data_IF_067195556196
#
_entry.id   IF_067195556196
#
_cell.length_a   1.000
_cell.length_b   1.000
_cell.length_c   1.000
_cell.angle_alpha   90.00
_cell.angle_beta   90.00
_cell.angle_gamma   90.00
#
_symmetry.space_group_name_H-M   'P 1'
#
loop_
_entity.id
_entity.type
_entity.pdbx_description
1 polymer ?
#
# COMPACT_ATOMS: atom_id res chain seq x y z
N UNK A 1 42.87 1.70 -25.87
CA UNK A 1 41.60 1.27 -26.21
C UNK A 1 40.92 0.50 -24.88
N UNK A 2 41.41 0.38 -24.02
CA UNK A 2 40.75 -0.57 -22.60
C UNK A 2 40.64 0.33 -21.62
N UNK A 3 39.97 1.38 -21.81
CA UNK A 3 39.45 2.13 -20.51
C UNK A 3 38.02 2.20 -20.51
N UNK A 4 36.89 1.96 -21.47
CA UNK A 4 35.72 2.03 -21.50
C UNK A 4 34.61 0.60 -21.06
N UNK A 5 35.90 -0.78 -21.41
CA UNK A 5 34.79 -1.98 -20.93
C UNK A 5 34.82 -1.59 -18.70
N UNK A 6 35.42 -1.51 -18.48
CA UNK A 6 35.60 -1.10 -16.76
C UNK A 6 34.91 0.16 -16.57
N UNK A 7 34.56 0.71 -17.07
CA UNK A 7 33.35 1.75 -16.54
C UNK A 7 31.85 1.24 -17.12
N UNK A 8 31.82 0.69 -18.21
CA UNK A 8 30.57 -0.16 -18.00
C UNK A 8 30.09 -1.37 -17.04
N UNK A 9 30.91 -2.09 -16.62
CA UNK A 9 30.55 -2.98 -15.40
C UNK A 9 30.46 -2.39 -14.46
N UNK A 10 31.06 -1.15 -13.95
CA UNK A 10 30.51 -0.41 -12.83
C UNK A 10 28.83 0.46 -13.10
N UNK A 11 28.66 0.84 -14.23
CA UNK A 11 27.50 1.61 -13.93
C UNK A 11 26.26 0.17 -14.16
N UNK A 12 26.78 -0.98 -14.46
CA UNK A 12 25.59 -1.95 -15.02
C UNK A 12 25.40 -2.28 -13.34
N UNK A 13 26.33 -2.38 -12.08
CA UNK A 13 26.15 -3.15 -11.07
C UNK A 13 25.27 -2.20 -10.08
N UNK A 14 25.87 -0.35 -10.34
CA UNK A 14 24.95 0.30 -9.41
C UNK A 14 23.73 0.76 -9.89
N UNK A 15 23.72 0.33 -11.22
CA UNK A 15 22.07 0.25 -11.73
C UNK A 15 21.05 -0.49 -11.03
N UNK A 16 21.53 -1.54 -11.04
CA UNK A 16 20.70 -2.83 -9.85
C UNK A 16 20.66 -2.72 -8.71
N UNK A 17 21.42 -1.87 -8.39
CA UNK A 17 21.43 -1.79 -6.74
C UNK A 17 20.77 -0.72 -6.43
N UNK A 18 20.56 0.51 -7.07
CA UNK A 18 19.65 1.29 -7.17
C UNK A 18 18.42 0.73 -7.31
N UNK A 19 17.77 0.40 -8.76
CA UNK A 19 16.60 -0.23 -9.05
C UNK A 19 16.04 -1.11 -8.12
N UNK A 20 16.99 -1.64 -7.39
CA UNK A 20 16.34 -2.76 -6.62
C UNK A 20 15.84 -2.05 -5.44
N UNK A 21 16.46 -1.06 -4.50
CA UNK A 21 16.13 0.00 -3.23
C UNK A 21 15.10 0.99 -3.72
N UNK A 22 14.78 1.47 -5.10
CA UNK A 22 13.66 2.09 -5.30
C UNK A 22 12.11 1.76 -5.83
N UNK A 23 12.29 0.40 -6.04
CA UNK A 23 11.43 -0.90 -6.15
C UNK A 23 10.54 -0.79 -4.49
N UNK A 24 11.62 -1.35 -3.69
CA UNK A 24 11.46 -1.77 -2.61
C UNK A 24 10.52 -0.97 -1.65
N UNK A 25 11.40 1.03 -2.08
CA UNK A 25 11.32 2.09 -1.12
C UNK A 25 9.58 2.29 -1.65
N UNK A 26 9.44 2.48 -2.96
CA UNK A 26 7.97 2.69 -3.43
C UNK A 26 6.97 1.64 -3.06
N UNK A 27 7.38 0.59 -2.91
CA UNK A 27 6.38 -0.90 -2.51
C UNK A 27 6.27 -0.34 -0.96
N UNK A 28 6.81 0.09 -0.44
CA UNK A 28 6.62 0.14 1.38
C UNK A 28 5.79 1.32 1.37
N UNK A 29 5.91 3.01 0.80
CA UNK A 29 5.26 3.80 0.38
C UNK A 29 3.88 3.52 0.05
N UNK A 30 3.31 2.57 -0.80
CA UNK A 30 2.61 2.53 -1.79
C UNK A 30 1.31 1.73 -0.86
N UNK A 31 2.11 0.33 0.18
CA UNK A 31 1.31 -0.15 1.10
C UNK A 31 1.26 0.63 2.27
N UNK A 32 1.82 2.02 2.75
CA UNK A 32 1.32 2.63 3.79
C UNK A 32 0.41 3.44 3.24
N UNK A 33 -0.20 3.59 1.88
CA UNK A 33 -1.14 4.38 1.56
C UNK A 33 -2.21 3.83 0.74
N UNK A 34 -2.25 2.45 1.07
CA UNK A 34 -3.16 1.70 0.68
C UNK A 34 -4.22 1.72 2.12
N UNK A 35 -4.88 3.43 2.25
CA UNK A 35 -5.72 3.78 3.48
C UNK A 35 -6.09 2.65 3.44
N UNK A 36 -6.86 2.29 4.52
CA UNK A 36 -7.95 1.75 4.69
C UNK A 36 -9.40 2.61 4.12
N UNK A 37 -9.94 2.20 3.35
CA UNK A 37 -11.43 2.71 2.86
C UNK A 37 -11.97 3.43 4.28
N UNK A 38 -11.78 4.92 3.85
CA UNK A 38 -12.39 5.35 5.56
C UNK A 38 -13.89 5.20 5.86
N UNK A 39 -14.01 4.77 6.73
CA UNK A 39 -15.53 4.14 6.78
C UNK A 39 -16.92 4.71 6.29
N UNK A 40 -16.50 6.57 6.24
CA UNK A 40 -17.68 7.08 5.42
C UNK A 40 -17.40 6.41 3.92
N UNK A 41 -16.64 6.13 3.67
CA UNK A 41 -16.49 5.18 1.88
C UNK A 41 -17.50 3.82 2.33
N UNK A 42 -17.38 3.30 3.18
CA UNK A 42 -18.41 2.23 3.18
C UNK A 42 -19.46 1.91 3.61
N UNK A 43 -20.44 3.33 3.84
CA UNK A 43 -21.92 3.81 4.52
C UNK A 43 -22.90 3.79 3.42
N UNK A 44 -23.82 3.08 3.17
CA UNK A 44 -24.48 3.79 1.86
C UNK A 44 -24.74 4.83 1.66
N UNK A 45 -24.98 5.88 0.40
CA UNK A 45 -24.93 7.18 0.29
C UNK A 45 -26.17 8.23 0.95
N UNK A 46 -26.65 7.16 1.77
CA UNK A 46 -27.62 8.18 2.25
C UNK A 46 -26.95 8.02 3.75
N UNK A 47 -25.91 7.23 3.94
CA UNK A 47 -25.60 7.55 5.04
C UNK A 47 -23.78 7.97 5.25
N UNK A 48 -23.69 8.76 4.51
CA UNK A 48 -22.41 9.05 4.28
C UNK A 48 -21.73 10.38 5.14
N UNK A 49 -22.80 11.55 5.14
CA UNK A 49 -23.05 12.52 5.94
C UNK A 49 -23.46 12.70 7.47
N UNK A 50 -24.25 11.89 7.94
CA UNK A 50 -23.96 11.68 9.25
C UNK A 50 -25.12 10.51 9.84
N UNK A 51 -24.96 9.49 9.91
CA UNK A 51 -26.08 8.32 9.77
C UNK A 51 -27.18 8.45 11.49
N UNK A 52 -26.22 9.11 12.14
CA UNK A 52 -26.76 9.48 13.28
C UNK A 52 -28.27 10.71 13.01
N UNK A 53 -27.93 11.73 12.23
CA UNK A 53 -28.98 13.14 12.04
C UNK A 53 -30.04 12.11 10.80
N UNK A 54 -29.62 11.24 9.85
CA UNK A 54 -30.61 10.55 9.42
C UNK A 54 -31.79 9.60 10.19
N UNK A 55 -30.96 9.17 11.08
CA UNK A 55 -31.97 8.14 12.13
C UNK A 55 -32.57 8.68 12.79
N UNK A 56 -32.55 10.18 13.78
CA UNK A 56 -33.11 11.16 13.95
C UNK A 56 -34.19 12.09 13.23
N UNK A 57 -33.90 12.45 12.04
CA UNK A 57 -34.80 13.11 11.57
C UNK A 57 -35.60 11.83 11.25
N UNK A 58 -35.30 10.12 10.84
CA UNK A 58 -36.29 9.35 10.62
C UNK A 58 -37.66 9.31 11.42
N UNK A 59 -36.86 9.14 12.84
CA UNK A 59 -37.99 8.84 14.36
C UNK A 59 -38.66 10.19 14.27
N UNK A 60 -38.50 11.50 14.03
CA UNK A 60 -39.12 12.64 14.09
C UNK A 60 -39.84 12.92 13.15
N UNK A 61 -39.55 12.69 11.85
CA UNK A 61 -40.62 12.94 10.78
C UNK A 61 -41.75 12.23 11.06
N UNK A 62 -42.97 13.16 10.34
CA UNK A 62 -44.16 13.78 10.52
C UNK A 62 -44.68 14.29 9.53
N UNK A 63 -45.73 13.33 8.92
CA UNK A 63 -47.30 14.34 7.85
C UNK A 63 -48.04 15.50 8.52
N UNK A 64 -47.82 15.26 9.73
CA UNK A 64 -48.57 16.35 10.52
C UNK A 64 -47.58 18.01 10.91
N UNK A 65 -48.48 19.08 10.75
CA UNK A 65 -47.54 19.86 10.98
C UNK A 65 -47.19 19.73 12.56
N UNK A 66 -45.54 19.96 13.00
CA UNK A 66 -45.56 19.53 14.54
C UNK A 66 -45.95 20.44 15.82
N UNK A 67 -46.40 19.67 16.15
CA UNK A 67 -46.80 20.38 17.47
C UNK A 67 -45.80 21.38 18.37
N UNK A 68 -46.70 22.98 18.63
CA UNK A 68 -45.83 23.42 19.20
C UNK A 68 -45.11 23.21 20.50
N UNK A 69 -44.16 23.38 20.73
CA UNK A 69 -42.77 23.22 21.58
C UNK A 69 -43.04 23.89 22.74
N UNK A 70 -44.30 22.90 23.73
CA UNK A 70 -44.67 23.72 25.09
C UNK A 70 -43.41 23.37 26.48
N UNK A 71 -42.81 23.98 26.66
CA UNK A 71 -41.35 23.78 27.44
C UNK A 71 -40.30 24.58 27.27
N UNK A 72 -39.30 24.61 28.19
CA UNK A 72 -38.35 25.60 28.32
C UNK A 72 -36.95 24.83 27.56
N UNK A 73 -36.99 23.40 27.03
CA UNK A 73 -36.16 22.98 26.38
C UNK A 73 -36.29 23.24 24.81
N UNK A 74 -35.18 23.71 24.20
CA UNK A 74 -35.01 23.78 22.97
C UNK A 74 -35.34 22.64 21.86
N UNK A 75 -35.73 23.03 20.82
CA UNK A 75 -35.96 21.54 19.87
C UNK A 75 -34.30 20.97 19.77
N UNK A 76 -32.79 21.92 19.78
CA UNK A 76 -31.75 20.94 19.62
C UNK A 76 -31.20 20.35 20.88
N UNK A 77 -31.83 20.25 21.80
CA UNK A 77 -31.91 19.81 22.99
C UNK A 77 -32.56 18.41 23.06
N UNK A 78 -33.21 18.15 22.52
CA UNK A 78 -33.92 16.79 22.34
C UNK A 78 -33.11 16.16 21.08
N UNK A 79 -33.17 17.00 20.17
CA UNK A 79 -32.03 16.07 18.97
C UNK A 79 -30.86 15.64 19.21
N UNK A 80 -30.11 16.23 20.32
CA UNK A 80 -28.92 16.36 21.05
C UNK A 80 -28.96 14.96 21.70
N UNK A 81 -29.93 14.79 22.56
CA UNK A 81 -30.30 13.71 23.23
C UNK A 81 -30.93 12.48 22.39
N UNK A 82 -31.08 12.39 21.61
CA UNK A 82 -31.74 11.56 20.32
C UNK A 82 -30.41 11.33 19.70
N UNK A 83 -29.76 11.96 19.67
CA UNK A 83 -28.55 11.78 18.64
C UNK A 83 -27.50 10.87 19.70
N UNK A 84 -26.86 11.34 21.03
CA UNK A 84 -26.86 10.82 21.75
C UNK A 84 -26.84 9.68 22.32
N UNK A 85 -28.38 9.35 22.44
CA UNK A 85 -28.92 8.07 22.46
C UNK A 85 -28.55 6.64 21.10
N UNK A 86 -29.01 6.99 20.36
CA UNK A 86 -28.44 6.49 18.75
C UNK A 86 -27.03 6.51 18.32
N UNK A 87 -26.14 7.37 18.86
CA UNK A 87 -24.98 7.32 19.22
C UNK A 87 -23.82 6.35 19.70
N UNK A 88 -25.01 6.20 21.19
CA UNK A 88 -24.50 5.46 22.02
C UNK A 88 -24.66 3.86 21.22
N UNK A 89 -25.88 3.50 21.02
CA UNK A 89 -26.51 2.38 19.96
C UNK A 89 -25.34 2.19 19.32
N UNK A 90 -24.99 3.02 18.36
CA UNK A 90 -24.21 3.05 16.89
C UNK A 90 -22.65 2.27 17.52
N UNK A 91 -22.02 2.81 18.61
CA UNK A 91 -21.06 2.54 19.27
C UNK A 91 -21.16 1.07 19.99
N UNK A 92 -22.05 1.10 20.47
CA UNK A 92 -21.87 -0.09 21.66
C UNK A 92 -22.84 -1.38 20.71
N UNK A 93 -23.95 -0.64 20.20
CA UNK A 93 -25.00 -2.03 19.82
C UNK A 93 -25.71 -2.29 20.91
N UNK A 94 -25.76 -1.52 21.90
CA UNK A 94 -26.82 -1.63 23.06
C UNK A 94 -28.01 -0.70 23.20
N UNK A 95 -29.15 -0.54 23.66
CA UNK A 95 -29.35 0.46 24.17
C UNK A 95 -30.69 0.39 25.92
N UNK A 96 -30.88 0.90 26.33
CA UNK A 96 -31.44 0.57 27.72
C UNK A 96 -32.74 0.58 27.45
N UNK A 97 -33.88 -0.22 28.39
CA UNK A 97 -35.14 -0.17 28.11
C UNK A 97 -35.46 1.33 28.68
N UNK A 98 -35.07 2.04 29.50
CA UNK A 98 -35.73 3.38 30.14
C UNK A 98 -35.03 4.06 28.83
N UNK A 99 -34.14 4.11 27.93
CA UNK A 99 -33.49 4.78 26.60
C UNK A 99 -35.05 4.45 25.54
N UNK A 100 -35.60 3.28 25.26
CA UNK A 100 -36.30 3.19 24.46
C UNK A 100 -37.36 3.63 24.65
N UNK A 101 -37.71 3.57 26.31
CA UNK A 101 -39.08 4.12 26.70
C UNK A 101 -38.97 5.56 26.32
N UNK A 102 -37.89 6.11 27.01
CA UNK A 102 -37.93 7.53 26.64
C UNK A 102 -37.86 8.31 25.24
N UNK A 103 -37.05 7.57 24.28
CA UNK A 103 -37.11 7.80 22.53
C UNK A 103 -38.60 7.64 22.27
N UNK A 104 -39.79 6.49 23.16
CA UNK A 104 -40.95 6.30 22.46
C UNK A 104 -41.87 7.35 22.90
N UNK A 105 -41.68 7.83 24.67
CA UNK A 105 -42.63 9.09 25.02
C UNK A 105 -42.15 10.27 23.96
N UNK A 106 -40.82 10.65 23.67
CA UNK A 106 -40.64 12.02 23.06
C UNK A 106 -41.10 11.67 21.48
N UNK A 107 -41.19 10.55 20.43
CA UNK A 107 -41.67 10.37 19.91
C UNK A 107 -43.13 10.42 19.18
N UNK A 108 -44.12 9.85 20.30
CA UNK A 108 -45.37 9.94 20.60
C UNK A 108 -46.05 11.57 21.31
N UNK A 109 -45.05 12.35 21.58
CA UNK A 109 -45.70 13.71 22.16
C UNK A 109 -45.07 14.74 21.09
N UNK A 110 -43.88 14.51 19.94
CA UNK A 110 -43.54 15.09 18.82
C UNK A 110 -44.54 15.06 17.62
N UNK A 111 -44.76 13.21 17.23
CA UNK A 111 -45.55 13.16 16.28
C UNK A 111 -46.80 12.94 16.40
N UNK A 112 -47.39 13.05 17.19
CA UNK A 112 -48.93 12.98 17.62
C UNK A 112 -49.69 11.83 16.96
N UNK A 113 -48.61 10.68 17.29
CA UNK A 113 -48.81 9.06 17.19
C UNK A 113 -49.08 8.86 18.58
N UNK A 114 -49.62 7.37 18.52
CA UNK A 114 -50.09 6.61 19.46
C UNK A 114 -48.66 6.14 19.98
N UNK A 115 -48.64 6.05 21.82
CA UNK A 115 -47.79 5.36 22.41
C UNK A 115 -47.12 3.68 21.71
N UNK A 116 -48.03 3.69 21.34
CA UNK A 116 -48.03 1.79 20.60
C UNK A 116 -46.76 2.05 18.97
N UNK A 117 -47.38 3.14 18.27
CA UNK A 117 -46.74 3.04 17.23
C UNK A 117 -45.35 3.38 17.30
N UNK A 118 -45.39 4.56 18.44
CA UNK A 118 -43.94 5.27 18.62
C UNK A 118 -43.13 4.23 19.38
N UNK A 119 -43.21 3.02 20.00
CA UNK A 119 -42.53 2.38 20.59
C UNK A 119 -41.79 1.19 19.18
N UNK A 120 -43.09 1.19 18.40
CA UNK A 120 -42.77 0.25 17.10
C UNK A 120 -41.87 1.30 16.16
N UNK A 121 -41.74 2.47 16.36
CA UNK A 121 -41.29 3.00 15.71
C UNK A 121 -39.58 2.88 16.11
N UNK A 122 -39.12 3.17 17.62
CA UNK A 122 -38.46 3.16 18.00
C UNK A 122 -37.78 1.77 18.08
N UNK A 123 -38.36 0.47 18.27
CA UNK A 123 -37.62 -0.56 18.04
C UNK A 123 -36.91 -0.70 16.53
N UNK A 124 -38.20 -0.40 15.50
CA UNK A 124 -37.62 -0.82 13.79
C UNK A 124 -36.11 0.16 13.80
N UNK A 125 -36.14 1.28 14.43
CA UNK A 125 -34.74 2.15 14.38
C UNK A 125 -33.83 1.80 14.73
N UNK A 126 -34.22 1.40 16.12
CA UNK A 126 -32.89 0.73 16.88
C UNK A 126 -32.52 -1.06 15.92
N UNK A 127 -33.31 -1.67 15.80
CA UNK A 127 -33.08 -3.04 14.34
C UNK A 127 -32.53 -1.95 13.23
N UNK A 128 -32.43 -0.98 12.80
CA UNK A 128 -31.67 -0.52 11.59
C UNK A 128 -30.26 0.09 11.95
N UNK A 129 -30.15 0.47 13.11
CA UNK A 129 -29.13 0.84 13.42
C UNK A 129 -28.24 -0.03 13.89
N UNK A 130 -28.64 -1.36 14.73
CA UNK A 130 -27.64 -2.63 14.70
C UNK A 130 -27.21 -2.68 13.61
N UNK A 131 -28.54 -3.18 12.55
CA UNK A 131 -28.23 -3.38 11.36
C UNK A 131 -26.84 -2.94 10.51
N UNK A 132 -26.68 -1.69 10.58
CA UNK A 132 -25.73 -1.00 10.03
C UNK A 132 -24.39 -1.08 10.65
N UNK A 133 -24.72 -0.90 11.74
CA UNK A 133 -23.08 -1.20 12.71
C UNK A 133 -22.75 -2.48 12.48
N UNK A 134 -23.73 -3.54 12.61
CA UNK A 134 -23.40 -5.07 11.89
C UNK A 134 -22.28 -5.12 10.80
N UNK A 135 -23.29 -4.26 9.31
CA UNK A 135 -22.68 -4.24 8.21
C UNK A 135 -21.36 -3.68 8.14
N UNK A 136 -20.96 -2.16 9.25
CA UNK A 136 -19.94 -1.70 9.24
C UNK A 136 -18.92 -2.63 9.72
N UNK A 137 -19.05 -3.25 10.52
CA UNK A 137 -17.92 -4.56 11.38
C UNK A 137 -17.57 -5.39 10.24
N UNK A 138 -18.61 -6.23 9.50
CA UNK A 138 -18.30 -7.27 8.59
C UNK A 138 -17.04 -6.29 7.64
N UNK A 139 -17.11 -5.36 7.06
CA UNK A 139 -16.68 -4.35 6.30
C UNK A 139 -15.48 -4.08 7.09
N UNK A 140 -15.52 -3.75 8.38
CA UNK A 140 -13.93 -3.64 8.87
C UNK A 140 -13.05 -5.30 9.03
N UNK A 141 -13.90 -6.27 8.83
CA UNK A 141 -12.95 -7.49 8.96
C UNK A 141 -12.79 -8.14 7.88
N UNK A 142 -13.61 -7.37 6.61
CA UNK A 142 -13.02 -7.66 5.40
C UNK A 142 -11.96 -6.84 5.08
N UNK A 143 -11.59 -5.66 5.32
CA UNK A 143 -10.59 -5.15 5.33
C UNK A 143 -9.41 -4.95 6.18
N UNK A 144 -9.47 -5.67 7.05
CA UNK A 144 -8.23 -6.34 8.15
C UNK A 144 -7.93 -7.45 7.26
N UNK A 145 -8.65 -8.19 6.88
CA UNK A 145 -8.17 -9.65 6.07
C UNK A 145 -7.38 -9.39 5.04
N UNK A 146 -7.89 -8.16 3.69
CA UNK A 146 -7.02 -7.84 3.09
C UNK A 146 -6.00 -7.21 3.14
N UNK A 147 -5.64 -6.41 4.17
CA UNK A 147 -4.74 -5.76 4.67
C UNK A 147 -3.74 -7.19 5.37
N UNK A 148 -4.12 -8.17 5.95
CA UNK A 148 -3.21 -9.61 6.25
C UNK A 148 -2.73 -9.95 4.52
N UNK A 149 -3.54 -10.33 3.92
CA UNK A 149 -3.05 -10.77 2.28
C UNK A 149 -2.16 -10.08 1.73
N UNK A 150 -2.30 -8.89 1.51
CA UNK A 150 -1.30 -7.80 1.09
C UNK A 150 -0.33 -7.91 2.16
N UNK A 151 -0.23 -7.65 2.89
CA UNK A 151 1.34 -8.22 4.18
C UNK A 151 1.75 -9.52 3.48
N UNK A 152 1.29 -10.28 3.24
CA UNK A 152 1.83 -11.62 3.11
C UNK A 152 2.44 -11.88 1.91
N UNK A 153 1.63 -11.20 0.82
CA UNK A 153 1.92 -10.94 -0.53
C UNK A 153 3.50 -10.41 -0.42
N UNK A 154 3.68 -9.20 0.00
CA UNK A 154 4.13 -7.94 0.00
C UNK A 154 5.96 -8.50 0.91
N UNK A 155 5.75 -9.65 1.66
CA UNK A 155 6.71 -10.00 2.15
C UNK A 155 7.08 -11.08 1.66
N UNK A 156 6.32 -11.75 0.61
CA UNK A 156 6.71 -13.11 -0.14
C UNK A 156 7.48 -12.36 -1.82
N UNK A 157 7.03 -10.64 -1.77
CA UNK A 157 7.51 -10.62 -3.36
C UNK A 157 9.15 -10.02 -2.49
N UNK A 158 9.25 -9.65 -1.31
CA UNK A 158 10.26 -9.10 -0.95
C UNK A 158 11.75 -10.38 -0.35
N UNK A 159 11.14 -11.33 -0.57
CA UNK A 159 11.62 -12.61 -0.42
C UNK A 159 12.60 -13.30 -1.53
N UNK A 160 11.34 -13.15 -2.69
CA UNK A 160 11.71 -13.44 -4.12
C UNK A 160 12.67 -12.31 -4.88
N UNK A 161 12.47 -10.99 -4.00
CA UNK A 161 13.50 -10.40 -4.50
C UNK A 161 14.74 -10.38 -3.87
N UNK A 162 14.90 -10.63 -2.71
CA UNK A 162 16.18 -10.99 -2.26
C UNK A 162 16.98 -12.21 -2.55
N UNK A 163 15.97 -13.61 -3.31
CA UNK A 163 16.84 -14.50 -3.78
C UNK A 163 17.10 -14.17 -4.77
N UNK A 164 16.59 -13.41 -5.62
CA UNK A 164 16.75 -12.95 -7.05
C UNK A 164 18.42 -11.71 -6.93
N UNK A 165 18.29 -11.31 -6.07
CA UNK A 165 19.63 -10.36 -5.92
C UNK A 165 20.55 -11.07 -5.35
N UNK A 166 20.95 -12.10 -4.83
CA UNK A 166 21.50 -12.99 -4.03
C UNK A 166 22.18 -14.06 -5.58
N UNK A 167 21.03 -14.59 -6.52
CA UNK A 167 21.67 -15.12 -7.33
C UNK A 167 22.30 -14.12 -8.50
N UNK A 168 21.74 -12.91 -8.63
CA UNK A 168 22.50 -11.92 -9.46
C UNK A 168 23.98 -11.91 -8.95
N UNK A 169 24.48 -11.21 -7.92
CA UNK A 169 25.44 -11.05 -7.10
C UNK A 169 26.31 -12.13 -7.75
N UNK A 170 26.01 -13.64 -7.47
CA UNK A 170 26.56 -14.76 -7.27
C UNK A 170 27.17 -14.95 -8.86
N UNK A 171 26.27 -14.75 -10.07
CA UNK A 171 26.34 -14.91 -11.42
C UNK A 171 27.43 -13.51 -11.69
N UNK A 172 27.22 -12.74 -11.36
CA UNK A 172 28.34 -11.65 -11.28
C UNK A 172 29.76 -11.93 -11.23
N UNK A 173 29.90 -12.53 -9.61
CA UNK A 173 30.94 -12.87 -9.08
C UNK A 173 31.94 -13.75 -9.74
N UNK A 174 31.22 -14.74 -10.38
CA UNK A 174 31.54 -15.73 -11.47
C UNK A 174 31.81 -15.42 -12.71
N UNK A 175 31.35 -14.52 -13.40
CA UNK A 175 31.43 -13.45 -14.53
C UNK A 175 32.93 -12.95 -14.73
N UNK A 176 33.01 -12.15 -12.87
CA UNK A 176 34.06 -11.50 -13.12
C UNK A 176 35.64 -12.36 -12.52
N UNK A 177 35.35 -13.55 -12.23
CA UNK A 177 36.45 -14.55 -12.05
C UNK A 177 36.61 -14.85 -13.15
N UNK A 178 35.79 -15.00 -13.88
CA UNK A 178 36.13 -15.52 -15.58
C UNK A 178 36.55 -14.58 -16.44
N UNK A 179 36.31 -12.81 -16.22
CA UNK A 179 36.96 -12.00 -16.93
C UNK A 179 38.40 -11.78 -16.48
N UNK A 180 38.82 -11.65 -14.73
CA UNK A 180 39.97 -11.82 -14.51
C UNK A 180 41.33 -13.03 -14.92
N UNK A 181 40.54 -13.97 -15.32
CA UNK A 181 41.30 -15.17 -15.88
C UNK A 181 41.90 -14.96 -17.04
N UNK A 182 40.77 -14.49 -17.71
CA UNK A 182 40.91 -14.29 -19.10
C UNK A 182 41.81 -13.41 -19.44
N UNK A 183 42.06 -12.38 -18.97
CA UNK A 183 43.02 -11.20 -18.65
C UNK A 183 44.91 -11.01 -18.64
N UNK A 184 44.41 -12.36 -17.07
CA UNK A 184 45.70 -12.32 -16.75
C UNK A 184 46.73 -13.21 -18.05
N UNK A 185 45.50 -14.50 -18.41
CA UNK A 185 45.94 -15.43 -19.87
C UNK A 185 46.51 -14.34 -20.77
N UNK A 186 45.27 -13.58 -21.10
CA UNK A 186 46.16 -12.35 -22.30
C UNK A 186 47.20 -11.63 -22.18
N UNK A 187 47.27 -11.33 -21.05
CA UNK A 187 48.66 -10.48 -20.40
C UNK A 187 50.00 -11.43 -20.40
N UNK A 188 49.49 -12.47 -20.26
CA UNK A 188 50.96 -13.29 -20.32
C UNK A 188 51.29 -14.06 -21.61
N UNK A 189 50.55 -14.50 -22.88
CA UNK A 189 50.61 -14.44 -24.09
C UNK A 189 51.22 -12.72 -24.83
N UNK A 190 50.56 -12.00 -24.13
CA UNK A 190 51.33 -10.72 -24.82
C UNK A 190 52.84 -10.33 -24.18
N UNK A 191 53.08 -11.01 -22.96
CA UNK A 191 54.43 -10.53 -22.67
C UNK A 191 55.75 -11.85 -23.31
N UNK A 192 55.01 -13.05 -23.54
CA UNK A 192 55.83 -13.95 -24.37
C UNK A 192 55.99 -14.09 -25.71
N UNK A 193 55.16 -13.36 -26.38
CA UNK A 193 55.14 -12.89 -27.65
C UNK A 193 56.18 -11.38 -27.89
N UNK A 194 56.16 -10.72 -26.77
CA UNK A 194 56.78 -9.67 -26.59
C UNK A 194 58.51 -9.79 -26.50
N UNK A 195 58.34 -10.68 -25.75
CA UNK A 195 59.58 -11.48 -25.25
C UNK A 195 60.79 -11.98 -26.51
N UNK A 196 59.73 -12.97 -27.44
CA UNK A 196 60.06 -13.41 -28.36
C UNK A 196 60.94 -12.58 -29.47
N UNK A 197 59.79 -11.62 -29.32
CA UNK A 197 60.33 -10.00 -30.38
C UNK A 197 61.27 -9.91 -30.30
N UNK A 198 61.74 -9.45 -29.16
CA UNK A 198 62.99 -8.87 -28.74
C UNK A 198 64.25 -9.73 -28.79
N UNK A 199 64.00 -11.06 -28.66
CA UNK A 199 65.17 -11.62 -28.55
C UNK A 199 65.42 -11.76 -30.21
N UNK A 200 64.18 -11.99 -31.04
CA UNK A 200 64.51 -12.42 -32.16
C UNK A 200 65.03 -11.00 -32.92
N UNK A 201 64.93 -9.96 -32.69
CA UNK A 201 65.06 -8.71 -33.19
C UNK A 201 66.50 -8.21 -32.48
N UNK A 202 66.62 -8.74 -31.30
CA UNK A 202 68.13 -8.40 -30.93
C UNK A 202 68.93 -9.41 -31.27
N UNK A 203 68.88 -10.17 -31.56
CA UNK A 203 69.75 -11.52 -32.65
C UNK A 203 69.82 -10.26 -34.16
N UNK A 204 68.86 -10.71 -35.05
CA UNK A 204 69.20 -9.86 -36.10
C UNK A 204 69.98 -8.32 -36.12
N UNK A 205 69.94 -7.89 -35.48
CA UNK A 205 70.59 -6.53 -35.34
C UNK A 205 72.11 -6.74 -35.02
N UNK A 206 72.58 -7.90 -33.98
CA UNK A 206 73.71 -8.05 -33.46
C UNK A 206 74.00 -8.75 -34.58
N UNK A 207 73.55 -9.66 -35.30
CA UNK A 207 73.98 -9.68 -36.88
C UNK A 207 74.00 -9.44 -37.98
N UNK A 208 74.16 -8.39 -38.07
CA UNK A 208 74.34 -7.31 -39.14
C UNK A 208 73.26 -7.23 -39.92
N UNK A 209 72.04 -7.66 -39.79
CA UNK A 209 71.02 -8.12 -40.75
C UNK A 209 69.75 -7.18 -40.65
N UNK A 210 69.88 -6.65 -41.78
CA UNK A 210 69.48 -5.27 -42.34
C UNK A 210 67.77 -5.99 -42.62
N UNK A 211 66.70 -5.78 -42.04
CA UNK A 211 65.21 -5.96 -42.18
C UNK A 211 64.86 -5.64 -43.03
N UNK A 212 64.53 -6.26 -44.23
CA UNK A 212 64.39 -5.51 -45.81
C UNK A 212 62.72 -5.08 -45.97
N UNK A 213 61.66 -5.39 -45.29
CA UNK A 213 60.49 -4.89 -44.86
C UNK A 213 59.64 -5.74 -45.62
N UNK A 214 58.19 -6.06 -45.80
CA UNK A 214 57.87 -6.39 -47.01
C UNK A 214 57.53 -5.82 -48.05
N UNK A 215 58.64 -6.09 -49.13
CA UNK A 215 58.42 -5.83 -50.43
C UNK A 215 57.70 -6.61 -50.82
N UNK A 216 56.33 -5.42 -51.50
CA UNK A 216 55.04 -5.85 -52.14
C UNK A 216 55.55 -6.15 -53.63
N UNK A 217 55.90 -7.31 -53.84
CA UNK A 217 55.74 -7.57 -55.37
C UNK A 217 54.78 -7.22 -55.91
N UNK A 218 54.75 -6.56 -57.16
CA UNK A 218 53.62 -6.28 -58.02
C UNK A 218 53.79 -7.26 -58.98
#
# INVERSE_FOLDING_TARGET
AVGGAVQGAGQLAGGIISGAGSAAGGLAQGAGQAAAPSIEQMLPQGLKANPIDYFTDSLLRTDAPAAPLTGDQSAGDYQRQISGILGNLLATGEISDADKTWLANQVAARTNISQTDAQTRVNQTVERVQAVRAEAQKKVDEAQKQVETLKAEAQKALDDAKTKAADAAEKARVAGILTAFLLAASALVSAAAAYIGAVHGGRHRDEGRIWGGLSYRK
#
